data_IF_319957856168
#
_entry.id   IF_319957856168
#
_cell.length_a   1.000
_cell.length_b   1.000
_cell.length_c   1.000
_cell.angle_alpha   90.00
_cell.angle_beta   90.00
_cell.angle_gamma   90.00
#
_symmetry.space_group_name_H-M   'P 1'
#
loop_
_entity.id
_entity.type
_entity.pdbx_description
1 polymer ?
#
# COMPACT_ATOMS: atom_id res chain seq x y z
N UNK A 1 -19.45 8.94 0.10
CA UNK A 1 -18.30 8.91 0.73
C UNK A 1 -18.06 9.49 2.08
N UNK A 2 -18.12 10.19 2.06
CA UNK A 2 -17.63 11.42 3.53
C UNK A 2 -18.66 11.32 4.52
N UNK A 3 -20.45 11.38 3.77
CA UNK A 3 -21.41 11.96 5.05
C UNK A 3 -21.65 9.69 5.19
N UNK A 4 -21.17 9.17 4.31
CA UNK A 4 -21.36 7.89 5.10
C UNK A 4 -20.23 6.95 6.14
N UNK A 5 -19.38 7.78 6.38
CA UNK A 5 -18.17 7.96 7.35
C UNK A 5 -18.56 7.93 8.43
N UNK A 6 -19.09 9.65 8.23
CA UNK A 6 -19.61 10.08 9.52
C UNK A 6 -21.22 9.70 10.40
N UNK A 7 -22.21 9.11 9.61
CA UNK A 7 -23.27 8.29 9.75
C UNK A 7 -23.06 7.10 10.19
N UNK A 8 -22.19 6.24 10.03
CA UNK A 8 -21.92 4.72 10.13
C UNK A 8 -20.82 4.79 11.16
N UNK A 9 -19.47 5.69 11.17
CA UNK A 9 -18.32 4.98 11.82
C UNK A 9 -18.51 6.41 12.68
N UNK A 10 -19.07 7.99 12.55
CA UNK A 10 -18.40 8.14 13.67
C UNK A 10 -17.53 9.41 13.63
N UNK A 11 -16.78 9.16 12.27
CA UNK A 11 -15.31 9.64 12.13
C UNK A 11 -15.51 10.18 10.65
N UNK A 12 -14.13 11.17 10.35
CA UNK A 12 -14.50 11.59 9.21
C UNK A 12 -13.04 10.32 8.19
N UNK A 13 -13.21 11.08 6.70
CA UNK A 13 -12.73 9.54 6.19
C UNK A 13 -11.24 9.28 6.59
N UNK A 14 -10.33 8.18 6.36
CA UNK A 14 -9.11 7.96 6.76
C UNK A 14 -8.09 8.10 5.30
N UNK A 15 -7.12 8.81 4.94
CA UNK A 15 -6.93 9.25 3.81
C UNK A 15 -5.19 7.77 4.33
N UNK A 16 -5.12 7.14 3.59
CA UNK A 16 -3.66 6.40 3.52
C UNK A 16 -2.57 6.61 2.67
N UNK A 17 -1.86 7.33 3.54
CA UNK A 17 -0.52 7.89 2.23
C UNK A 17 0.66 7.38 2.57
N UNK A 18 0.70 7.05 1.01
CA UNK A 18 2.50 6.16 1.24
C UNK A 18 3.51 7.31 0.73
N UNK A 19 3.00 8.70 0.75
CA UNK A 19 4.13 9.49 0.03
C UNK A 19 4.61 9.12 -1.17
N UNK A 20 3.83 8.49 -2.36
CA UNK A 20 3.79 8.59 -3.52
C UNK A 20 2.87 9.17 -3.99
N UNK A 21 3.35 9.68 -5.43
CA UNK A 21 2.27 10.40 -6.38
C UNK A 21 0.81 10.28 -6.19
N UNK A 22 0.30 9.10 -6.51
CA UNK A 22 -1.53 8.92 -6.27
C UNK A 22 -2.58 9.19 -4.97
N UNK A 23 -1.48 8.67 -3.72
CA UNK A 23 -1.47 9.31 -2.36
C UNK A 23 -1.60 10.54 -2.29
N UNK A 24 -0.89 11.64 -3.15
CA UNK A 24 -0.72 12.65 -2.85
C UNK A 24 -1.75 13.66 -3.81
N UNK A 25 -2.35 13.05 -4.60
CA UNK A 25 -3.35 13.67 -5.70
C UNK A 25 -5.09 12.97 -4.26
N UNK A 26 -4.77 12.02 -4.12
CA UNK A 26 -5.71 11.42 -3.02
C UNK A 26 -6.22 13.27 -2.29
N UNK A 27 -5.28 13.41 -1.23
CA UNK A 27 -4.56 14.42 -0.40
C UNK A 27 -5.69 15.94 -0.80
N UNK A 28 -5.00 16.09 -2.32
CA UNK A 28 -5.43 17.38 -2.94
C UNK A 28 -6.86 17.45 -3.64
N UNK A 29 -6.89 16.05 -3.58
CA UNK A 29 -8.66 15.79 -3.93
C UNK A 29 -9.58 16.00 -3.14
N UNK A 30 -9.17 15.70 -1.57
CA UNK A 30 -9.99 15.54 -0.44
C UNK A 30 -9.85 17.09 0.14
N UNK A 31 -8.80 17.52 -0.16
CA UNK A 31 -8.94 19.56 0.20
C UNK A 31 -9.93 20.24 -0.72
N UNK A 32 -10.39 19.95 -2.28
CA UNK A 32 -10.65 20.55 -3.29
C UNK A 32 -12.03 19.75 -3.03
N UNK A 33 -12.55 18.67 -2.17
CA UNK A 33 -13.87 18.25 -2.09
C UNK A 33 -14.69 18.80 -0.73
N UNK A 34 -13.38 19.59 -0.16
CA UNK A 34 -13.64 20.23 1.31
C UNK A 34 -14.45 19.12 2.39
N UNK A 35 -14.18 18.33 1.99
CA UNK A 35 -14.42 16.96 2.97
C UNK A 35 -14.04 16.63 4.15
N UNK A 36 -14.33 16.41 5.29
CA UNK A 36 -13.56 16.42 6.54
C UNK A 36 -12.69 14.49 6.26
N UNK A 37 -11.98 15.30 6.73
CA UNK A 37 -10.54 13.70 6.85
C UNK A 37 -9.16 13.96 7.58
N UNK A 38 -8.63 12.70 7.92
CA UNK A 38 -7.81 12.67 8.69
C UNK A 38 -6.60 11.60 7.65
N UNK A 39 -5.28 11.82 8.29
CA UNK A 39 -4.46 11.22 7.36
C UNK A 39 -3.83 10.23 8.00
N UNK A 40 -3.18 9.06 7.92
CA UNK A 40 -2.62 7.71 8.07
C UNK A 40 -0.94 7.55 6.93
N UNK A 41 -0.28 7.00 7.87
CA UNK A 41 0.93 6.90 7.38
C UNK A 41 1.06 5.62 8.04
N UNK A 42 1.47 4.78 7.29
CA UNK A 42 1.77 3.21 7.81
C UNK A 42 3.40 2.58 7.68
N UNK A 43 4.44 3.26 8.72
CA UNK A 43 5.88 3.39 8.46
C UNK A 43 6.30 1.66 8.57
N UNK A 44 6.54 1.56 7.61
CA UNK A 44 7.35 0.10 7.29
C UNK A 44 8.48 -0.31 7.35
N UNK A 45 9.77 0.81 8.35
CA UNK A 45 10.71 0.06 8.41
C UNK A 45 11.80 0.43 7.43
N UNK A 46 11.23 -0.15 6.35
CA UNK A 46 12.12 -0.66 5.00
C UNK A 46 11.91 0.53 3.68
N UNK A 47 10.96 1.48 4.44
CA UNK A 47 10.77 2.92 3.40
C UNK A 47 12.08 3.62 2.78
N UNK A 48 12.35 4.04 1.71
CA UNK A 48 13.78 4.59 1.98
C UNK A 48 13.66 6.39 2.40
N UNK A 49 14.47 6.75 3.30
CA UNK A 49 14.77 8.05 3.74
C UNK A 49 14.07 9.51 3.40
N UNK A 50 14.40 8.91 1.89
CA UNK A 50 13.36 10.27 1.01
C UNK A 50 11.87 10.16 1.64
N UNK A 51 11.59 9.06 1.30
CA UNK A 51 9.71 9.32 2.19
C UNK A 51 9.81 9.45 3.18
N UNK A 52 10.47 8.96 4.23
CA UNK A 52 10.03 9.24 5.43
C UNK A 52 10.27 10.45 6.09
N UNK A 53 11.36 11.35 5.01
CA UNK A 53 11.15 12.73 5.26
C UNK A 53 10.14 13.33 4.23
N UNK A 54 10.03 13.35 3.18
CA UNK A 54 8.73 13.50 2.35
C UNK A 54 7.32 13.17 3.43
N UNK A 55 7.18 12.35 3.57
CA UNK A 55 5.86 12.20 4.52
C UNK A 55 5.73 13.32 6.32
N UNK A 56 6.90 13.13 6.63
CA UNK A 56 6.93 13.90 7.65
C UNK A 56 6.64 15.47 7.39
N UNK A 57 7.00 16.21 6.06
CA UNK A 57 7.51 17.27 5.82
C UNK A 57 5.89 17.50 5.08
N UNK A 58 5.49 16.77 4.91
CA UNK A 58 3.61 16.68 4.18
C UNK A 58 3.10 16.45 5.22
N UNK A 59 3.09 15.55 6.39
CA UNK A 59 2.44 16.05 7.87
C UNK A 59 2.41 17.39 8.17
N UNK A 60 3.47 17.71 8.65
CA UNK A 60 3.68 19.12 9.45
C UNK A 60 2.79 20.19 9.01
N UNK A 61 3.27 20.41 7.28
CA UNK A 61 2.10 21.16 6.28
C UNK A 61 -0.03 20.78 6.34
N UNK A 62 0.16 19.67 6.61
CA UNK A 62 -1.31 19.18 6.91
C UNK A 62 -1.62 19.58 8.03
N UNK A 63 -0.88 19.66 9.04
CA UNK A 63 -1.35 19.66 11.06
C UNK A 63 -1.36 20.88 10.60
N UNK A 64 -0.73 22.25 9.80
CA UNK A 64 -0.37 23.71 10.12
C UNK A 64 -2.32 24.19 9.70
N UNK A 65 -2.58 23.03 8.40
CA UNK A 65 -3.94 23.33 7.79
C UNK A 65 -5.24 23.07 8.75
N UNK A 66 -4.65 21.99 9.84
CA UNK A 66 -5.81 21.52 11.01
C UNK A 66 -5.88 20.15 10.75
N UNK A 67 -5.21 19.59 9.70
CA UNK A 67 -5.76 17.98 9.59
C UNK A 67 -4.76 17.14 9.98
N UNK A 68 -5.73 16.08 11.03
CA UNK A 68 -5.10 15.51 11.65
C UNK A 68 -4.54 14.13 11.15
N UNK A 69 -2.69 14.15 11.35
CA UNK A 69 -1.63 13.21 11.24
C UNK A 69 -1.25 12.42 11.91
N UNK A 70 -1.44 10.83 11.42
CA UNK A 70 -0.83 9.59 12.51
C UNK A 70 0.16 8.92 11.68
N UNK A 71 1.31 8.32 12.51
CA UNK A 71 2.61 7.78 11.86
C UNK A 71 1.94 6.66 12.55
N UNK A 72 1.52 5.25 12.02
CA UNK A 72 1.62 4.02 12.63
C UNK A 72 2.54 3.18 12.37
N UNK A 73 3.11 2.66 13.81
CA UNK A 73 4.28 1.58 13.89
C UNK A 73 3.62 0.08 13.70
N UNK A 74 4.42 -0.69 12.86
CA UNK A 74 4.04 -2.12 12.79
C UNK A 74 3.86 -2.76 14.52
N UNK A 75 2.85 -3.47 14.43
CA UNK A 75 3.18 -4.71 15.61
C UNK A 75 2.47 -5.58 14.72
N UNK A 76 3.16 -6.90 15.70
CA UNK A 76 3.05 -8.18 15.48
C UNK A 76 2.68 -8.80 17.14
N UNK A 77 1.69 -9.54 16.95
CA UNK A 77 1.59 -10.39 18.02
C UNK A 77 1.81 -9.23 19.56
N UNK A 78 1.43 -8.49 19.89
CA UNK A 78 1.35 -7.22 20.44
C UNK A 78 2.29 -6.19 20.73
N UNK A 79 3.52 -7.12 20.14
CA UNK A 79 4.63 -6.38 20.10
C UNK A 79 5.01 -5.28 18.31
N UNK A 80 6.09 -4.42 18.67
CA UNK A 80 6.51 -3.37 17.92
C UNK A 80 7.18 -4.03 17.10
N UNK A 81 7.14 -4.24 15.79
CA UNK A 81 8.38 -5.07 14.72
C UNK A 81 8.89 -4.00 14.03
N UNK A 82 9.54 -4.65 12.92
CA UNK A 82 10.57 -3.72 11.75
C UNK A 82 10.16 -5.13 10.67
N UNK A 83 10.44 -4.76 9.53
CA UNK A 83 11.10 -5.56 8.66
C UNK A 83 12.12 -6.68 8.77
N UNK A 84 13.11 -5.93 9.74
CA UNK A 84 14.10 -6.79 9.99
C UNK A 84 14.06 -7.91 10.88
N UNK A 85 13.11 -7.59 12.01
CA UNK A 85 12.50 -8.21 13.09
C UNK A 85 11.84 -9.47 12.33
N UNK A 86 11.01 -8.81 11.39
CA UNK A 86 9.77 -9.79 11.11
C UNK A 86 10.05 -10.86 10.29
N UNK A 87 10.99 -10.91 9.37
CA UNK A 87 11.46 -11.70 8.65
C UNK A 87 11.79 -13.22 9.29
N UNK A 88 13.08 -13.00 10.52
CA UNK A 88 13.31 -14.22 11.37
C UNK A 88 11.73 -14.88 12.03
N UNK A 89 11.13 -13.98 12.52
CA UNK A 89 9.57 -14.80 13.26
C UNK A 89 8.69 -15.49 11.85
N UNK A 90 9.03 -15.10 10.78
CA UNK A 90 8.15 -15.75 9.65
C UNK A 90 9.02 -16.71 8.94
N UNK A 91 10.08 -16.97 9.37
CA UNK A 91 11.11 -18.14 8.98
C UNK A 91 10.75 -18.38 7.43
N UNK A 92 11.07 -16.76 6.41
CA UNK A 92 11.11 -17.15 4.97
C UNK A 92 11.05 -15.96 4.90
N UNK A 93 11.49 -15.17 3.38
CA UNK A 93 11.79 -13.76 2.89
C UNK A 93 10.09 -13.47 2.46
N UNK A 94 10.33 -12.16 2.18
CA UNK A 94 8.88 -11.81 1.76
C UNK A 94 9.11 -11.80 0.28
N UNK A 95 7.78 -12.74 -0.23
CA UNK A 95 7.84 -13.02 -1.50
C UNK A 95 6.57 -12.21 -2.13
N UNK A 96 6.12 -12.08 -3.69
CA UNK A 96 4.85 -11.75 -4.36
C UNK A 96 4.14 -12.53 -3.75
N UNK A 97 4.23 -14.01 -3.59
CA UNK A 97 3.27 -14.96 -2.89
C UNK A 97 2.94 -14.63 -1.41
N UNK A 98 4.03 -14.40 -0.57
CA UNK A 98 3.79 -14.70 0.33
C UNK A 98 4.11 -13.32 0.99
N UNK A 99 3.24 -12.29 0.75
CA UNK A 99 3.00 -10.92 1.62
C UNK A 99 3.13 -10.58 2.66
N UNK A 100 3.35 -11.59 3.48
CA UNK A 100 2.79 -10.92 5.07
C UNK A 100 3.42 -9.72 5.53
N UNK A 101 4.58 -9.11 4.72
CA UNK A 101 5.60 -7.98 4.71
C UNK A 101 4.27 -6.59 5.14
N UNK A 102 3.45 -6.98 4.12
CA UNK A 102 2.08 -6.04 3.80
C UNK A 102 1.04 -5.94 4.66
N UNK A 103 0.46 -7.25 5.15
CA UNK A 103 -0.49 -7.70 5.92
C UNK A 103 -0.07 -6.69 7.42
N UNK A 104 1.00 -7.25 8.29
CA UNK A 104 2.19 -6.71 9.03
C UNK A 104 2.39 -5.23 8.92
N UNK A 105 3.43 -4.83 7.85
CA UNK A 105 3.80 -3.32 8.49
C UNK A 105 2.42 -2.21 7.82
N UNK A 106 1.82 -2.63 6.86
CA UNK A 106 0.74 -1.54 6.06
C UNK A 106 -0.47 -1.81 6.09
N UNK A 107 -0.91 -2.89 5.81
CA UNK A 107 -2.82 -3.40 5.97
C UNK A 107 -3.33 -3.13 7.47
N UNK A 108 -2.77 -3.25 8.70
CA UNK A 108 -2.98 -3.03 10.34
C UNK A 108 -3.88 -1.66 10.53
N UNK A 109 -3.67 -0.75 9.34
CA UNK A 109 -4.75 0.86 9.54
C UNK A 109 -5.77 0.56 9.00
N UNK A 110 -6.88 1.33 9.81
CA UNK A 110 -7.79 1.87 9.04
C UNK A 110 -9.13 0.45 9.22
N UNK A 111 -8.82 -0.51 9.84
CA UNK A 111 -10.12 -1.02 10.69
C UNK A 111 -11.12 -0.43 11.30
N UNK A 112 -12.88 -0.90 10.97
CA UNK A 112 -13.84 -0.42 11.20
C UNK A 112 -14.17 1.33 10.76
N UNK A 113 -13.44 1.61 9.48
CA UNK A 113 -13.33 3.18 8.72
C UNK A 113 -13.51 3.01 7.54
N UNK A 114 -14.25 4.00 6.74
CA UNK A 114 -14.18 4.44 5.58
C UNK A 114 -12.68 4.89 5.12
N UNK A 115 -11.56 4.11 4.59
CA UNK A 115 -10.45 5.00 3.49
C UNK A 115 -10.64 5.48 2.28
N UNK A 116 -9.87 6.03 2.41
CA UNK A 116 -9.58 6.80 1.20
C UNK A 116 -7.99 6.32 0.35
N UNK A 117 -7.91 5.64 -0.61
CA UNK A 117 -6.72 4.87 -1.47
C UNK A 117 -6.56 5.40 -2.87
N UNK A 118 -5.05 5.85 -3.26
CA UNK A 118 -4.68 5.93 -4.24
C UNK A 118 -4.44 4.56 -5.33
N UNK A 119 -5.38 3.65 -5.63
CA UNK A 119 -5.73 2.51 -5.97
C UNK A 119 -5.85 2.51 -7.45
N UNK A 120 -5.56 2.34 -8.53
CA UNK A 120 -5.56 2.79 -9.95
C UNK A 120 -5.28 1.14 -10.59
N UNK A 121 -6.69 1.17 -11.70
CA UNK A 121 -6.79 0.00 -12.59
C UNK A 121 -5.87 0.02 -13.55
N UNK A 122 -4.99 1.08 -13.80
CA UNK A 122 -4.11 1.08 -15.18
C UNK A 122 -2.33 0.61 -14.44
N UNK A 123 -2.33 0.65 -13.13
CA UNK A 123 -1.42 0.11 -12.14
C UNK A 123 -0.63 -1.24 -12.22
N UNK A 124 -2.10 -2.28 -12.32
CA UNK A 124 -1.56 -3.75 -13.01
C UNK A 124 -3.36 -4.49 -13.05
N UNK A 125 -2.52 -6.02 -13.60
CA UNK A 125 -4.22 -6.77 -13.92
C UNK A 125 -5.11 -7.60 -12.46
N UNK A 126 -3.85 -7.21 -11.74
CA UNK A 126 -4.45 -7.74 -10.17
C UNK A 126 -5.49 -6.42 -9.88
N UNK A 127 -5.47 -5.32 -10.18
CA UNK A 127 -6.44 -3.92 -9.64
C UNK A 127 -7.30 -3.85 -10.76
N UNK A 128 -7.44 -4.44 -12.08
CA UNK A 128 -8.41 -4.15 -13.01
C UNK A 128 -10.06 -4.45 -12.67
N UNK A 129 -9.64 -5.08 -11.62
CA UNK A 129 -11.44 -5.57 -10.79
C UNK A 129 -11.42 -4.86 -9.72
N UNK A 130 -10.99 -4.20 -9.18
CA UNK A 130 -11.24 -3.00 -8.24
C UNK A 130 -12.29 -1.70 -8.84
N UNK A 131 -13.33 -1.72 -7.72
CA UNK A 131 -13.94 -0.34 -8.10
C UNK A 131 -13.78 0.76 -7.18
N UNK A 132 -14.44 2.03 -7.50
CA UNK A 132 -14.62 3.26 -7.06
C UNK A 132 -14.88 3.00 -5.72
N UNK A 133 -15.76 1.91 -5.12
CA UNK A 133 -16.34 2.10 -3.99
C UNK A 133 -16.09 0.50 -3.38
N UNK A 134 -15.53 -0.06 -2.56
CA UNK A 134 -15.16 -1.39 -2.15
C UNK A 134 -15.08 -1.56 -0.83
N UNK A 135 -16.00 -2.90 -0.16
CA UNK A 135 -15.85 -3.41 0.95
C UNK A 135 -14.32 -4.64 0.81
N UNK A 136 -13.68 -4.06 1.76
CA UNK A 136 -12.19 -4.75 2.43
C UNK A 136 -12.69 -6.07 3.21
N UNK A 137 -13.05 -6.97 2.97
CA UNK A 137 -13.40 -8.30 4.11
C UNK A 137 -12.34 -9.21 4.30
N UNK A 138 -12.17 -10.46 5.05
CA UNK A 138 -11.40 -11.57 5.12
C UNK A 138 -11.57 -12.65 3.84
N UNK A 139 -13.21 -13.01 3.85
CA UNK A 139 -12.96 -13.56 2.57
C UNK A 139 -13.47 -13.29 1.27
N UNK A 140 -12.19 -13.36 0.68
CA UNK A 140 -13.04 -12.67 -1.10
C UNK A 140 -14.08 -13.05 -1.38
N UNK A 141 -15.30 -13.99 -1.02
CA UNK A 141 -16.66 -14.00 -0.85
C UNK A 141 -17.28 -12.94 -0.75
N UNK A 142 -17.32 -12.46 0.03
CA UNK A 142 -18.21 -11.43 0.59
C UNK A 142 -17.27 -9.65 0.40
N UNK A 143 -16.88 -10.27 -0.43
CA UNK A 143 -16.17 -8.72 -1.05
C UNK A 143 -17.27 -8.38 -2.18
N UNK A 144 -17.22 -7.00 -1.64
CA UNK A 144 -18.58 -6.02 -2.89
C UNK A 144 -18.15 -4.67 -3.38
N UNK A 145 -18.01 -4.89 -4.93
CA UNK A 145 -17.15 -3.86 -5.49
C UNK A 145 -18.53 -2.73 -6.54
N UNK A 146 -18.19 -1.66 -6.01
CA UNK A 146 -19.17 -0.82 -6.54
C UNK A 146 -18.14 -0.13 -7.75
N UNK A 147 -18.67 0.12 -9.06
CA UNK A 147 -18.70 1.08 -10.16
C UNK A 147 -19.41 1.98 -9.90
N UNK A 148 -19.63 3.49 -9.67
CA UNK A 148 -20.01 4.72 -9.76
C UNK A 148 -19.84 4.61 -11.18
N UNK A 149 -21.12 5.09 -11.70
CA UNK A 149 -21.41 5.67 -12.83
C UNK A 149 -21.95 6.67 -12.56
N UNK A 150 -21.95 7.93 -13.95
CA UNK A 150 -21.90 9.40 -12.96
C UNK A 150 -23.11 9.90 -12.72
N UNK A 151 -24.51 8.92 -13.64
CA UNK A 151 -25.71 8.58 -12.93
C UNK A 151 -25.70 8.01 -12.00
N UNK A 152 -25.06 7.23 -11.18
CA UNK A 152 -25.42 6.85 -10.24
C UNK A 152 -24.94 7.77 -8.74
N UNK A 153 -23.95 8.44 -9.26
CA UNK A 153 -23.61 9.64 -7.94
C UNK A 153 -24.96 10.12 -7.94
N UNK A 154 -25.53 10.78 -8.60
CA UNK A 154 -27.08 11.39 -8.35
C UNK A 154 -28.14 10.70 -7.59
N UNK A 155 -28.63 9.28 -7.59
CA UNK A 155 -29.13 8.20 -7.50
C UNK A 155 -28.92 8.03 -5.98
N UNK A 156 -27.37 7.99 -6.08
CA UNK A 156 -26.90 7.53 -4.73
C UNK A 156 -27.41 8.35 -3.12
N UNK A 157 -27.67 9.88 -3.49
CA UNK A 157 -27.88 10.87 -2.48
C UNK A 157 -29.28 11.16 -2.72
N UNK A 158 -30.08 11.20 -3.48
CA UNK A 158 -31.55 11.49 -3.30
C UNK A 158 -32.66 10.08 -3.22
N UNK A 159 -32.06 8.46 -3.70
CA UNK A 159 -33.53 7.73 -3.08
C UNK A 159 -32.78 6.86 -2.36
N UNK A 160 -33.75 7.19 -0.83
CA UNK A 160 -33.44 6.33 0.01
C UNK A 160 -33.95 4.95 0.21
N UNK A 161 -34.76 4.62 -1.04
CA UNK A 161 -35.52 2.93 -1.29
C UNK A 161 -34.27 2.06 -2.12
N UNK A 162 -33.24 2.76 -2.32
CA UNK A 162 -32.15 2.19 -3.25
C UNK A 162 -31.68 0.91 -2.42
N UNK A 163 -32.30 -0.25 -2.86
CA UNK A 163 -31.65 -1.75 -2.51
C UNK A 163 -30.36 -1.81 -2.66
N UNK A 164 -29.58 -1.44 -3.22
CA UNK A 164 -28.17 -1.49 -3.26
C UNK A 164 -27.29 -0.51 -1.81
N UNK A 165 -28.30 0.75 -1.99
CA UNK A 165 -27.64 1.18 -0.14
C UNK A 165 -28.01 0.66 0.51
N UNK A 166 -29.09 0.26 0.66
CA UNK A 166 -29.67 -0.61 2.35
C UNK A 166 -29.06 -1.98 2.18
N UNK A 167 -28.64 -2.68 0.98
CA UNK A 167 -27.70 -3.72 0.97
C UNK A 167 -26.22 -3.26 1.59
N UNK A 168 -25.52 -2.38 1.09
CA UNK A 168 -24.57 -2.06 2.12
C UNK A 168 -24.35 -1.27 3.06
N UNK A 169 -25.34 -0.74 3.29
CA UNK A 169 -26.01 -0.45 5.00
C UNK A 169 -26.04 -1.46 5.86
N UNK A 170 -26.49 -2.83 5.83
CA UNK A 170 -26.87 -3.66 6.42
C UNK A 170 -26.18 -4.84 6.80
N UNK A 171 -25.05 -4.97 5.63
CA UNK A 171 -24.29 -6.65 5.32
C UNK A 171 -22.93 -6.06 5.97
N UNK A 172 -22.75 -4.89 5.99
CA UNK A 172 -20.72 -4.55 6.15
C UNK A 172 -20.03 -3.70 7.26
N UNK A 173 -20.55 -3.08 8.12
CA UNK A 173 -19.84 -2.47 8.91
C UNK A 173 -18.97 -2.91 9.91
N UNK A 174 -18.72 -4.19 10.15
CA UNK A 174 -17.53 -4.67 10.45
C UNK A 174 -16.13 -4.57 9.88
N UNK A 175 -16.38 -4.27 8.46
CA UNK A 175 -15.16 -4.27 7.76
C UNK A 175 -14.23 -2.89 7.49
N UNK A 176 -13.25 -2.58 6.69
CA UNK A 176 -13.17 -1.10 6.09
C UNK A 176 -13.79 -1.46 4.95
N UNK A 177 -13.94 -0.35 5.00
CA UNK A 177 -14.85 0.48 3.25
C UNK A 177 -13.67 1.24 2.35
N UNK A 178 -13.23 0.64 1.32
CA UNK A 178 -12.43 1.57 0.01
C UNK A 178 -12.56 1.96 -0.52
N UNK A 179 -12.41 3.60 -0.82
CA UNK A 179 -12.97 5.00 -1.44
C UNK A 179 -11.74 4.72 -2.42
N UNK A 180 -11.64 4.50 -3.62
CA UNK A 180 -10.60 4.75 -4.66
C UNK A 180 -11.11 6.08 -5.10
N UNK A 181 -10.62 7.71 -5.45
CA UNK A 181 -11.35 8.35 -6.02
C UNK A 181 -10.63 8.46 -7.50
N UNK A 182 -9.31 8.13 -7.82
CA UNK A 182 -8.38 8.30 -9.23
C UNK A 182 -8.58 6.45 -9.59
N UNK A 183 -9.62 5.88 -9.40
CA UNK A 183 -9.52 4.58 -9.82
C UNK A 183 -9.21 4.29 -11.34
N UNK A 184 -9.93 5.30 -12.19
CA UNK A 184 -9.34 5.23 -13.14
C UNK A 184 -8.59 5.85 -14.14
N UNK A 185 -8.23 6.57 -13.03
CA UNK A 185 -6.70 7.57 -14.21
C UNK A 185 -5.54 7.14 -14.61
N UNK A 186 -5.17 7.62 -15.83
CA UNK A 186 -3.84 6.92 -16.05
C UNK A 186 -2.83 7.87 -15.60
N UNK A 187 -1.67 7.47 -15.71
CA UNK A 187 -0.11 8.31 -15.24
C UNK A 187 -0.21 9.39 -15.13
N UNK A 188 -0.76 9.86 -16.98
CA UNK A 188 -1.09 10.67 -17.48
C UNK A 188 -1.80 12.09 -16.67
N UNK A 189 -3.22 11.32 -16.47
CA UNK A 189 -3.75 11.97 -15.18
C UNK A 189 -3.42 12.28 -13.85
N UNK A 190 -2.47 11.33 -13.35
CA UNK A 190 -1.76 11.87 -12.42
C UNK A 190 -0.72 12.47 -12.55
N UNK A 191 0.06 13.20 -13.05
CA UNK A 191 0.88 13.87 -13.15
C UNK A 191 0.47 15.07 -13.76
N UNK A 192 -0.56 15.60 -14.40
CA UNK A 192 -0.95 16.77 -14.97
C UNK A 192 -1.85 16.99 -13.82
N UNK A 193 -2.43 16.30 -13.35
CA UNK A 193 -3.33 17.14 -11.61
C UNK A 193 -2.05 17.35 -10.77
N UNK A 194 -1.02 16.92 -10.44
CA UNK A 194 -0.25 17.40 -9.41
C UNK A 194 0.61 18.46 -9.75
N UNK A 195 0.86 18.60 -11.15
CA UNK A 195 1.28 20.02 -11.82
C UNK A 195 -0.09 21.56 -11.55
N UNK A 196 -0.94 20.83 -12.09
CA UNK A 196 -2.27 21.83 -12.05
C UNK A 196 -2.14 22.46 -10.24
N UNK A 197 -2.06 21.38 -9.30
CA UNK A 197 -2.00 21.66 -7.87
C UNK A 197 -1.07 22.35 -7.61
N UNK A 198 0.07 22.30 -7.90
CA UNK A 198 1.75 22.81 -7.99
C UNK A 198 2.43 22.00 -6.28
N UNK A 199 1.76 20.85 -6.30
CA UNK A 199 2.02 20.02 -5.43
C UNK A 199 3.68 19.48 -5.51
N UNK A 200 3.96 19.56 -4.10
CA UNK A 200 5.55 19.59 -3.86
C UNK A 200 5.53 17.70 -3.87
N UNK A 201 6.27 16.86 -5.26
CA UNK A 201 6.24 15.35 -5.20
C UNK A 201 7.66 14.67 -4.38
N UNK A 202 7.19 13.57 -4.14
CA UNK A 202 9.03 13.08 -3.35
C UNK A 202 10.33 13.02 -4.22
N UNK A 203 11.00 12.92 -3.70
CA UNK A 203 12.53 13.62 -4.61
C UNK A 203 12.60 12.29 -5.27
N UNK A 204 12.28 10.87 -4.77
CA UNK A 204 12.47 10.07 -5.45
C UNK A 204 12.07 10.04 -7.05
N UNK A 205 10.87 10.72 -7.07
CA UNK A 205 10.96 10.88 -8.58
C UNK A 205 12.08 11.41 -9.47
N UNK A 206 12.50 12.31 -9.04
CA UNK A 206 13.60 13.02 -9.75
C UNK A 206 14.58 12.31 -10.25
N UNK A 207 15.44 11.85 -8.72
CA UNK A 207 16.38 10.46 -9.50
C UNK A 207 15.84 8.92 -10.06
N UNK A 208 14.87 9.23 -10.65
CA UNK A 208 14.38 8.17 -12.12
C UNK A 208 14.11 7.03 -11.60
N UNK A 209 13.18 7.26 -10.15
CA UNK A 209 12.19 5.71 -9.60
C UNK A 209 10.63 6.63 -10.17
N UNK A 210 10.13 5.09 -10.79
CA UNK A 210 8.87 5.31 -11.57
C UNK A 210 7.73 4.97 -10.65
N UNK A 211 8.37 4.87 -9.39
CA UNK A 211 7.29 4.38 -7.97
C UNK A 211 7.98 4.43 -7.05
N UNK A 212 7.03 5.12 -5.88
CA UNK A 212 7.81 4.98 -3.91
C UNK A 212 7.37 3.62 -3.37
N UNK A 213 8.36 3.02 -2.92
CA UNK A 213 7.87 2.42 -2.14
C UNK A 213 8.69 1.43 -1.83
N UNK A 214 8.61 0.24 -0.76
CA UNK A 214 9.96 -0.11 0.38
C UNK A 214 11.15 -0.10 -0.35
N UNK A 215 12.22 -0.27 0.03
CA UNK A 215 13.35 -0.88 -0.74
C UNK A 215 13.55 -2.30 -0.03
N UNK A 216 13.56 -2.65 -1.87
CA UNK A 216 13.52 -4.26 -1.70
C UNK A 216 12.35 -4.73 -2.31
N UNK A 217 11.71 -4.01 -1.98
CA UNK A 217 10.16 -4.80 -2.04
C UNK A 217 9.57 -5.97 -3.09
N UNK A 218 9.71 -7.08 -2.96
CA UNK A 218 9.19 -8.12 -4.05
C UNK A 218 7.75 -8.17 -5.00
N UNK A 219 7.25 -6.69 -4.70
CA UNK A 219 6.12 -6.25 -5.34
C UNK A 219 7.29 -5.14 -6.47
N UNK A 220 7.96 -4.96 -6.82
CA UNK A 220 8.73 -4.32 -7.31
C UNK A 220 9.38 -4.83 -8.81
N UNK A 221 9.23 -4.55 -9.69
CA UNK A 221 10.17 -5.37 -10.56
C UNK A 221 12.00 -5.79 -10.65
N UNK A 222 12.79 -6.26 -11.03
CA UNK A 222 13.40 -6.54 -10.84
C UNK A 222 14.84 -5.42 -10.75
N UNK A 223 14.72 -4.98 -11.91
CA UNK A 223 15.47 -3.61 -12.27
C UNK A 223 15.50 -2.87 -11.26
N UNK A 224 14.18 -2.36 -10.66
CA UNK A 224 13.77 -1.33 -10.03
C UNK A 224 14.25 -1.71 -8.31
N UNK A 225 14.42 -3.10 -7.97
CA UNK A 225 15.06 -3.68 -6.82
C UNK A 225 16.54 -3.24 -6.61
N UNK A 226 17.25 -3.53 -7.88
CA UNK A 226 18.48 -3.28 -8.10
C UNK A 226 18.91 -2.00 -7.87
N UNK A 227 18.11 -0.86 -8.34
CA UNK A 227 18.54 0.40 -8.43
C UNK A 227 18.30 1.14 -7.30
N UNK A 228 17.21 0.48 -6.31
CA UNK A 228 17.41 0.58 -5.21
C UNK A 228 18.24 0.15 -4.35
N UNK A 229 18.65 -0.89 -4.44
CA UNK A 229 20.26 -1.21 -3.51
C UNK A 229 21.38 -0.76 -3.88
N UNK A 230 21.70 -0.29 -5.05
CA UNK A 230 22.92 0.37 -5.21
C UNK A 230 22.68 1.45 -4.41
N UNK A 231 21.67 2.27 -4.25
CA UNK A 231 21.13 3.33 -4.07
C UNK A 231 21.47 3.66 -2.18
N UNK A 232 20.97 2.53 -1.99
CA UNK A 232 21.02 2.43 -0.47
C UNK A 232 21.57 1.02 0.04
N UNK A 233 22.83 0.55 -0.33
CA UNK A 233 23.33 0.06 0.18
C UNK A 233 23.10 -0.75 1.66
N UNK A 234 23.22 0.27 2.57
CA UNK A 234 22.60 -0.09 3.93
C UNK A 234 21.49 -1.09 4.33
N UNK A 235 20.42 -0.78 3.61
CA UNK A 235 19.59 -1.83 3.37
C UNK A 235 19.71 -3.58 2.81
N UNK A 236 20.47 -3.42 1.54
CA UNK A 236 21.17 -4.66 1.56
C UNK A 236 21.32 -5.04 2.58
N UNK A 237 22.21 -4.42 3.55
CA UNK A 237 22.97 -4.84 4.24
C UNK A 237 21.90 -5.44 5.32
N UNK A 238 21.41 -4.69 6.11
CA UNK A 238 20.33 -5.04 6.91
C UNK A 238 19.31 -6.36 6.34
N UNK A 239 18.73 -6.65 5.09
CA UNK A 239 18.32 -7.83 4.46
C UNK A 239 19.27 -8.90 4.59
N UNK A 240 20.33 -9.00 4.45
CA UNK A 240 21.25 -10.12 4.68
C UNK A 240 21.36 -10.53 6.03
N UNK A 241 21.52 -8.98 6.90
CA UNK A 241 21.92 -9.70 8.60
C UNK A 241 20.23 -10.30 9.02
N UNK A 242 18.90 -9.99 8.38
CA UNK A 242 17.82 -10.20 8.54
C UNK A 242 17.72 -11.80 8.23
N UNK A 243 18.24 -12.51 7.11
CA UNK A 243 18.04 -13.14 6.26
C UNK A 243 19.25 -14.62 7.45
N UNK A 244 20.08 -13.90 7.79
CA UNK A 244 21.15 -14.60 8.71
C UNK A 244 20.46 -14.80 9.78
N UNK A 245 19.54 -14.34 10.55
CA UNK A 245 18.87 -14.22 11.52
C UNK A 245 17.96 -15.24 11.27
N UNK A 246 17.11 -15.39 10.05
CA UNK A 246 16.02 -16.29 10.00
C UNK A 246 16.58 -17.94 9.80
N UNK A 247 18.12 -18.13 8.82
CA UNK A 247 18.61 -19.05 8.99
C UNK A 247 18.78 -19.84 10.64
N UNK A 248 18.98 -18.72 11.62
CA UNK A 248 19.42 -19.36 12.62
C UNK A 248 17.90 -19.47 13.38
N UNK A 249 17.00 -19.17 13.17
CA UNK A 249 15.66 -19.13 12.98
C UNK A 249 15.08 -20.58 13.01
N UNK A 250 15.67 -20.98 11.84
CA UNK A 250 14.81 -22.00 11.23
C UNK A 250 15.75 -23.51 11.59
N UNK A 251 16.80 -23.22 12.01
CA UNK A 251 17.17 -24.35 12.70
C UNK A 251 17.12 -24.73 14.09
N UNK A 252 16.71 -23.32 14.90
CA UNK A 252 16.14 -23.35 16.52
C UNK A 252 15.05 -24.39 16.55
N UNK A 253 14.16 -23.93 15.07
CA UNK A 253 12.62 -24.60 15.15
C UNK A 253 12.46 -25.64 14.84
N UNK A 254 13.82 -26.43 14.40
CA UNK A 254 13.58 -27.89 13.99
C UNK A 254 13.58 -28.28 12.54
N UNK A 255 13.40 -26.87 11.64
CA UNK A 255 13.38 -26.75 10.10
C UNK A 255 14.07 -25.83 9.51
N UNK A 256 15.07 -26.47 9.44
CA UNK A 256 16.80 -26.27 8.58
C UNK A 256 16.38 -26.35 7.18
N UNK A 257 16.82 -24.72 6.44
CA UNK A 257 16.82 -24.79 5.11
C UNK A 257 17.74 -26.15 4.05
N UNK A 258 17.10 -26.34 3.49
CA UNK A 258 17.24 -27.32 2.29
C UNK A 258 17.99 -26.69 1.26
N UNK A 259 17.07 -25.21 0.97
CA UNK A 259 18.08 -24.86 -0.77
C UNK A 259 19.00 -23.65 -0.35
N UNK A 260 19.16 -23.19 0.90
CA UNK A 260 20.28 -22.24 1.41
C UNK A 260 21.25 -22.42 2.48
N UNK A 261 22.71 -22.23 2.20
CA UNK A 261 23.63 -22.10 3.42
C UNK A 261 23.80 -21.26 3.60
N UNK A 262 23.28 -20.13 3.43
CA UNK A 262 24.47 -18.59 3.55
C UNK A 262 22.97 -17.60 3.27
N UNK A 263 23.18 -16.06 3.99
CA UNK A 263 22.22 -15.34 3.82
C UNK A 263 22.60 -14.62 2.62
N UNK A 264 23.61 -14.78 1.91
CA UNK A 264 24.01 -14.82 0.27
C UNK A 264 22.75 -14.99 -0.39
N UNK A 265 23.04 -17.10 0.17
CA UNK A 265 22.41 -17.77 -1.02
C UNK A 265 21.03 -17.60 -1.05
N UNK A 266 20.45 -16.93 0.00
CA UNK A 266 18.78 -16.66 0.19
C UNK A 266 19.09 -14.62 -0.33
N UNK A 267 19.42 -14.30 0.02
CA UNK A 267 19.45 -12.81 -1.23
C UNK A 267 19.50 -12.84 -2.30
N UNK A 268 20.39 -13.63 -3.00
CA UNK A 268 20.77 -14.13 -4.71
C UNK A 268 19.30 -14.31 -5.06
N UNK A 269 18.62 -15.73 -4.21
CA UNK A 269 17.22 -16.03 -5.01
C UNK A 269 16.08 -15.47 -4.73
N UNK A 270 16.27 -14.54 -3.87
CA UNK A 270 15.18 -13.63 -3.54
C UNK A 270 15.37 -12.34 -4.44
N UNK A 271 16.38 -12.08 -4.93
CA UNK A 271 16.79 -11.36 -6.11
C UNK A 271 16.69 -11.62 -7.41
N UNK A 272 16.65 -13.01 -7.54
CA UNK A 272 16.29 -13.58 -8.91
C UNK A 272 14.72 -13.57 -9.40
N UNK A 273 14.13 -13.63 -8.27
CA UNK A 273 12.73 -13.96 -8.72
C UNK A 273 12.40 -15.05 -9.61
N UNK A 274 13.02 -15.76 -9.05
CA UNK A 274 12.84 -17.78 -9.81
C UNK A 274 11.97 -18.47 -9.55
N UNK A 275 10.98 -18.69 -10.49
CA UNK A 275 9.82 -19.29 -10.06
C UNK A 275 10.13 -20.48 -8.93
N UNK A 276 8.64 -20.38 -8.11
CA UNK A 276 8.25 -21.56 -7.14
C UNK A 276 7.81 -22.39 -8.87
N UNK A 277 8.41 -23.51 -9.21
CA UNK A 277 8.55 -24.59 -9.90
C UNK A 277 7.01 -24.44 -10.45
N UNK A 278 6.14 -24.45 -11.58
CA UNK A 278 4.77 -24.24 -12.41
C UNK A 278 4.47 -22.91 -12.78
N UNK A 279 5.53 -21.85 -12.79
CA UNK A 279 4.39 -20.95 -12.91
C UNK A 279 4.96 -19.92 -14.12
N UNK A 280 4.25 -19.40 -15.23
CA UNK A 280 5.22 -19.39 -16.58
C UNK A 280 5.33 -18.13 -16.73
N UNK A 281 6.40 -17.78 -17.08
CA UNK A 281 7.47 -16.62 -17.59
C UNK A 281 6.37 -16.18 -18.77
N UNK A 282 5.76 -14.96 -17.96
CA UNK A 282 6.09 -13.49 -18.81
C UNK A 282 7.01 -13.08 -19.60
N UNK A 283 8.07 -13.57 -20.77
CA UNK A 283 9.39 -12.33 -21.15
C UNK A 283 8.51 -11.03 -21.56
N UNK A 284 9.00 -10.27 -20.96
CA UNK A 284 8.60 -8.50 -21.17
C UNK A 284 9.66 -8.77 -22.59
N UNK A 285 8.69 -8.51 -23.79
CA UNK A 285 9.20 -8.07 -25.17
C UNK A 285 10.03 -6.88 -24.81
N UNK A 286 11.65 -6.61 -25.58
CA UNK A 286 12.25 -5.66 -25.37
C UNK A 286 11.40 -4.91 -26.40
N UNK A 287 10.69 -4.10 -26.41
CA UNK A 287 10.58 -3.28 -26.99
C UNK A 287 11.84 -1.92 -27.27
N UNK A 288 12.31 -1.63 -28.22
CA UNK A 288 13.51 -1.05 -28.59
C UNK A 288 13.08 0.66 -28.19
#
# INVERSE_FOLDING_TARGET
>A
GSATSLSYYNKPLLLTYSGGKDSDVCIELAKRAGIPYEVVHSHTTADAPETVHHVRQKFRQLELEGIHCNIVYPTYKGERVSMWSLIPKKLMPPTRIARYCCNVLKEASGRGRAIITGVRRAESVSRSSRGALETITAKKSDKVVFDLAPDDQERMYFDDNDAKRRWFEQCKMQGKISINPIIDWSDQDVWGYLRECHTEINPLYYCGFSRVGCVGCPMAGRRYRYQAFERYPKYRDMYLQAFARMLEAMVRAGKPATKWSTASDVFDWWMEDTNIDGQLRFEEEQTC
#
